data_IF_398824837211
#
_entry.id   IF_398824837211
#
_cell.length_a   1.000
_cell.length_b   1.000
_cell.length_c   1.000
_cell.angle_alpha   90.00
_cell.angle_beta   90.00
_cell.angle_gamma   90.00
#
_symmetry.space_group_name_H-M   'P 1'
#
loop_
_entity.id
_entity.type
_entity.pdbx_description
1 polymer ?
#
# COMPACT_ATOMS: atom_id res chain seq x y z
N UNK A 1 20.13 -10.99 -27.26
CA UNK A 1 20.24 -9.48 -26.53
C UNK A 1 21.27 -8.68 -27.48
N UNK A 2 20.84 -7.30 -27.52
CA UNK A 2 20.86 -6.75 -28.71
C UNK A 2 22.51 -6.07 -27.77
N UNK A 3 23.40 -6.43 -28.41
CA UNK A 3 24.36 -5.71 -28.05
C UNK A 3 24.66 -4.13 -29.30
N UNK A 4 26.02 -3.07 -28.55
CA UNK A 4 25.98 -1.76 -29.42
C UNK A 4 27.04 -2.76 -30.38
N UNK A 5 27.24 -1.61 -30.91
CA UNK A 5 28.46 -1.95 -32.44
C UNK A 5 29.88 -2.35 -31.73
N UNK A 6 29.82 -2.31 -30.67
CA UNK A 6 31.74 -2.93 -29.90
C UNK A 6 31.27 -4.10 -29.05
N UNK A 7 30.10 -4.74 -29.10
CA UNK A 7 29.59 -6.58 -28.55
C UNK A 7 29.79 -5.96 -27.11
N UNK A 8 29.71 -4.97 -26.23
CA UNK A 8 29.33 -4.62 -24.95
C UNK A 8 27.81 -4.61 -24.39
N UNK A 9 27.43 -5.40 -23.70
CA UNK A 9 26.54 -5.53 -23.36
C UNK A 9 26.23 -3.77 -22.26
N UNK A 10 24.66 -3.30 -23.50
CA UNK A 10 24.42 -2.18 -22.42
C UNK A 10 23.84 -2.38 -21.39
N UNK A 11 24.62 -1.85 -19.82
CA UNK A 11 24.25 -1.69 -18.69
C UNK A 11 23.13 -1.06 -18.44
N UNK A 12 22.38 -0.06 -19.29
CA UNK A 12 21.50 0.07 -19.12
C UNK A 12 19.74 -0.52 -19.53
N UNK A 13 19.85 -1.25 -19.73
CA UNK A 13 18.74 -2.10 -20.63
C UNK A 13 17.67 -2.38 -19.85
N UNK A 14 17.75 -2.70 -18.49
CA UNK A 14 16.36 -2.32 -17.63
C UNK A 14 15.74 -0.90 -17.35
N UNK A 15 16.60 0.04 -16.89
CA UNK A 15 16.42 1.72 -17.66
C UNK A 15 15.47 1.79 -18.69
N UNK A 16 16.23 1.50 -19.71
CA UNK A 16 15.31 1.79 -21.15
C UNK A 16 14.49 0.91 -21.33
N UNK A 17 14.15 -0.35 -20.66
CA UNK A 17 13.31 -0.93 -20.82
C UNK A 17 11.51 -0.20 -19.36
N UNK A 18 12.19 0.61 -18.52
CA UNK A 18 11.42 1.16 -17.89
C UNK A 18 10.74 2.49 -18.37
N UNK A 19 11.65 3.17 -19.40
CA UNK A 19 11.43 4.07 -19.95
C UNK A 19 10.17 4.33 -20.31
N UNK A 20 9.10 5.19 -19.97
CA UNK A 20 7.94 5.85 -20.28
C UNK A 20 7.67 5.87 -21.88
N UNK A 21 6.61 5.06 -22.71
CA UNK A 21 6.42 4.71 -24.11
C UNK A 21 7.38 3.76 -24.50
N UNK A 22 8.49 3.25 -24.04
CA UNK A 22 9.52 2.11 -24.18
C UNK A 22 8.91 0.56 -25.33
N UNK A 23 9.05 0.12 -26.14
CA UNK A 23 8.81 -0.58 -26.55
C UNK A 23 8.40 -1.57 -26.06
N UNK A 24 9.02 -2.24 -24.57
CA UNK A 24 9.07 -3.35 -24.13
C UNK A 24 7.66 -3.48 -23.00
N UNK A 25 7.48 -1.77 -22.30
CA UNK A 25 6.25 -1.34 -21.91
C UNK A 25 5.37 -1.33 -23.02
N UNK A 26 5.24 -0.66 -23.89
CA UNK A 26 3.88 -0.59 -24.81
C UNK A 26 3.46 -2.51 -25.25
N UNK A 27 4.70 -3.05 -25.33
CA UNK A 27 4.38 -4.91 -25.45
C UNK A 27 3.78 -5.22 -24.00
N UNK A 28 4.12 -4.59 -23.29
CA UNK A 28 3.82 -5.39 -21.79
C UNK A 28 2.16 -5.25 -21.48
N UNK A 29 2.14 -4.15 -21.98
CA UNK A 29 1.09 -2.79 -21.50
C UNK A 29 0.22 -3.14 -22.63
N UNK A 30 0.19 -4.03 -23.58
CA UNK A 30 -1.19 -4.00 -24.55
C UNK A 30 -2.14 -5.35 -24.99
N UNK A 31 -2.21 -5.81 -23.36
CA UNK A 31 -2.75 -6.88 -22.84
C UNK A 31 -3.29 -6.29 -21.37
N UNK A 32 -4.40 -7.34 -20.15
CA UNK A 32 -4.39 -6.92 -19.13
C UNK A 32 -3.45 -6.54 -17.99
N UNK A 33 -3.21 -5.72 -17.73
CA UNK A 33 -2.16 -5.11 -16.88
C UNK A 33 -2.13 -5.80 -15.36
N UNK A 34 -3.12 -6.53 -15.04
CA UNK A 34 -3.63 -7.45 -14.30
C UNK A 34 -3.74 -9.00 -14.40
N UNK A 35 -2.74 -10.17 -15.12
CA UNK A 35 -3.38 -10.88 -15.85
C UNK A 35 -3.57 -12.18 -14.87
N UNK A 36 -4.50 -12.92 -15.55
CA UNK A 36 -5.03 -14.25 -14.91
C UNK A 36 -5.79 -13.81 -13.29
N UNK A 37 -6.11 -15.31 -12.76
CA UNK A 37 -6.78 -15.50 -11.25
C UNK A 37 -5.73 -14.52 -9.96
N UNK A 38 -4.99 -13.88 -10.19
CA UNK A 38 -4.14 -12.94 -9.06
C UNK A 38 -4.96 -12.02 -8.67
N UNK A 39 -4.73 -11.65 -6.97
CA UNK A 39 -5.35 -10.48 -6.70
C UNK A 39 -3.85 -9.66 -5.93
N UNK A 40 -3.86 -8.06 -6.56
CA UNK A 40 -2.96 -7.20 -6.66
C UNK A 40 -3.02 -6.11 -5.11
N UNK A 41 -2.46 -5.96 -4.31
CA UNK A 41 -2.50 -4.75 -3.81
C UNK A 41 -1.19 -3.91 -3.90
N UNK A 42 -1.44 -2.79 -4.57
CA UNK A 42 -0.46 -2.01 -5.33
C UNK A 42 -0.66 -0.57 -4.66
N UNK A 43 1.24 -0.72 -3.47
CA UNK A 43 0.72 0.29 -2.69
C UNK A 43 1.42 2.12 -3.77
N UNK A 44 1.31 3.19 -3.25
CA UNK A 44 2.46 3.79 -4.09
C UNK A 44 2.01 4.88 -2.97
N UNK A 45 3.18 5.94 -3.49
CA UNK A 45 3.10 7.00 -2.61
C UNK A 45 2.96 8.35 -4.19
N UNK A 46 2.72 9.34 -3.58
CA UNK A 46 2.84 10.72 -4.39
C UNK A 46 3.69 11.56 -4.39
N UNK A 47 5.03 11.54 -3.60
CA UNK A 47 6.07 11.45 -3.00
C UNK A 47 6.85 10.86 -3.68
N UNK A 48 6.92 9.62 -4.32
CA UNK A 48 7.62 8.91 -5.41
C UNK A 48 8.59 10.05 -6.23
N UNK A 49 9.88 9.98 -6.13
CA UNK A 49 10.90 10.82 -6.94
C UNK A 49 11.48 10.11 -8.51
N UNK A 50 10.80 9.50 -8.56
CA UNK A 50 11.46 8.42 -9.87
C UNK A 50 9.81 8.38 -11.39
N UNK A 51 8.98 7.74 -10.20
CA UNK A 51 7.91 7.40 -11.10
C UNK A 51 6.79 8.56 -10.95
N UNK A 52 5.83 9.32 -11.62
CA UNK A 52 4.82 9.84 -11.83
C UNK A 52 3.36 9.37 -11.08
N UNK A 53 3.46 10.02 -9.92
CA UNK A 53 1.91 9.19 -9.84
C UNK A 53 0.88 9.03 -10.12
N UNK A 54 0.63 10.03 -11.22
CA UNK A 54 -0.59 9.69 -12.38
C UNK A 54 0.01 8.34 -13.38
N UNK A 55 1.15 7.25 -13.10
CA UNK A 55 1.30 6.52 -13.60
C UNK A 55 1.90 5.06 -13.11
N UNK A 56 1.27 5.21 -11.83
CA UNK A 56 1.40 4.62 -10.58
C UNK A 56 0.94 3.44 -10.21
N UNK A 57 -0.62 3.50 -11.25
CA UNK A 57 -1.51 2.39 -10.73
C UNK A 57 -2.03 1.30 -12.47
N UNK A 58 -2.18 -0.02 -12.40
CA UNK A 58 -2.76 -0.58 -13.37
C UNK A 58 -4.03 0.09 -13.59
N UNK A 59 -4.30 -0.06 -14.75
CA UNK A 59 -5.91 0.31 -15.32
C UNK A 59 -6.86 -0.60 -15.42
N UNK A 60 -6.67 -1.93 -14.69
CA UNK A 60 -7.53 -2.93 -14.59
C UNK A 60 -7.75 -2.80 -13.01
N UNK A 61 -8.99 -3.15 -12.45
CA UNK A 61 -9.12 -2.95 -11.10
C UNK A 61 -9.48 -4.22 -10.17
N UNK A 62 -10.17 -5.06 -11.52
CA UNK A 62 -10.62 -6.53 -11.20
C UNK A 62 -9.78 -7.53 -10.10
N UNK A 63 -9.92 -7.62 -8.80
CA UNK A 63 -8.90 -8.02 -7.80
C UNK A 63 -8.09 -7.14 -7.62
N UNK A 64 -7.85 -5.88 -7.52
CA UNK A 64 -6.54 -5.04 -7.34
C UNK A 64 -7.38 -4.00 -7.10
N UNK A 65 -6.59 -3.83 -5.58
CA UNK A 65 -6.56 -2.73 -4.72
C UNK A 65 -5.53 -1.60 -4.59
N UNK A 66 -5.86 -0.33 -5.27
CA UNK A 66 -4.60 0.90 -5.49
C UNK A 66 -4.79 1.67 -4.42
N UNK A 67 -3.36 1.48 -3.24
CA UNK A 67 -3.64 2.10 -2.67
C UNK A 67 -2.71 3.61 -2.43
N UNK A 68 -3.28 4.73 -2.22
CA UNK A 68 -1.98 5.70 -2.22
C UNK A 68 -1.81 6.21 -0.31
N UNK A 69 -0.33 6.05 -0.19
CA UNK A 69 0.03 6.34 1.18
C UNK A 69 -0.78 7.47 1.84
N UNK A 70 -0.30 8.70 1.04
CA UNK A 70 -1.33 9.92 1.46
C UNK A 70 -2.52 9.83 1.86
N UNK A 71 -3.49 8.53 1.27
CA UNK A 71 -4.82 8.97 1.54
C UNK A 71 -5.05 8.07 3.01
N UNK A 72 -4.39 7.95 3.61
CA UNK A 72 -4.20 7.39 4.81
C UNK A 72 -3.12 7.99 6.17
N UNK A 73 -2.30 8.93 5.50
CA UNK A 73 -1.71 9.60 6.03
C UNK A 73 -0.99 10.80 5.54
N UNK A 74 -1.84 11.77 4.86
CA UNK A 74 -1.93 13.00 4.21
C UNK A 74 -0.82 14.12 4.59
N UNK A 75 0.17 13.68 5.50
CA UNK A 75 0.67 15.07 5.96
C UNK A 75 2.61 14.06 5.99
N UNK A 76 2.67 13.19 6.03
CA UNK A 76 4.05 11.89 5.80
C UNK A 76 4.81 12.08 4.77
N UNK A 77 5.64 12.62 4.30
CA UNK A 77 6.55 12.53 3.51
C UNK A 77 6.95 10.94 3.23
N UNK A 78 6.74 10.60 2.24
CA UNK A 78 7.50 8.98 1.50
C UNK A 78 7.98 8.73 0.72
N UNK A 79 9.14 8.50 0.23
CA UNK A 79 10.00 8.66 -0.90
C UNK A 79 10.02 7.05 -1.22
N UNK A 80 9.88 6.94 -2.64
CA UNK A 80 9.53 5.71 -2.92
C UNK A 80 10.95 4.36 -2.64
N UNK A 81 12.15 5.06 -2.21
CA UNK A 81 12.93 4.12 -1.67
C UNK A 81 12.73 4.09 -0.02
N UNK A 82 11.89 5.03 0.54
CA UNK A 82 11.39 4.45 1.51
C UNK A 82 9.64 4.06 2.10
N UNK A 83 9.18 3.85 0.91
CA UNK A 83 8.01 3.24 1.27
C UNK A 83 7.84 1.60 1.71
N UNK A 84 8.78 0.99 1.59
CA UNK A 84 8.78 -0.42 1.70
C UNK A 84 9.19 -0.45 3.09
N UNK A 85 9.80 0.32 3.97
CA UNK A 85 10.01 0.55 5.24
C UNK A 85 9.12 0.50 5.94
N UNK A 86 8.27 1.50 5.82
CA UNK A 86 7.06 2.13 6.38
C UNK A 86 6.36 1.33 7.26
N UNK A 87 6.71 1.31 8.51
CA UNK A 87 5.28 0.34 9.05
C UNK A 87 3.81 0.50 9.08
N UNK A 88 3.07 0.95 8.16
CA UNK A 88 2.00 1.54 7.67
C UNK A 88 1.79 0.28 6.44
N UNK A 89 2.68 0.66 5.69
CA UNK A 89 3.05 -0.07 4.05
C UNK A 89 3.08 -1.57 4.54
N UNK A 90 3.68 -1.81 5.55
CA UNK A 90 4.04 -3.26 6.29
C UNK A 90 2.75 -4.40 6.26
N UNK A 91 2.25 -3.13 7.55
CA UNK A 91 0.35 -3.41 8.12
C UNK A 91 -0.36 -3.95 6.90
N UNK A 92 -0.24 -3.21 5.41
CA UNK A 92 -0.83 -3.24 4.20
C UNK A 92 -0.65 -4.44 3.27
N UNK A 93 0.54 -4.78 3.84
CA UNK A 93 1.29 -6.15 3.29
C UNK A 93 0.76 -7.20 4.12
N UNK A 94 0.72 -7.62 5.52
CA UNK A 94 0.06 -8.83 5.90
C UNK A 94 -1.43 -8.46 5.74
N UNK A 95 -2.09 -7.61 5.92
CA UNK A 95 -3.59 -7.63 5.48
C UNK A 95 -3.89 -8.01 4.32
N UNK A 96 -3.02 -7.82 3.28
CA UNK A 96 -3.05 -8.61 1.85
C UNK A 96 -2.93 -9.80 1.78
N UNK A 97 -2.14 -10.66 2.67
CA UNK A 97 -1.73 -11.74 2.69
C UNK A 97 -2.43 -12.48 3.76
N UNK A 98 -3.41 -11.85 4.33
CA UNK A 98 -3.89 -12.89 5.26
C UNK A 98 -5.53 -12.47 4.75
N UNK A 99 -5.78 -12.36 3.16
CA UNK A 99 -6.86 -12.51 2.85
C UNK A 99 -6.98 -12.88 1.35
N UNK A 100 -7.79 -13.68 0.99
CA UNK A 100 -8.35 -14.14 -0.63
C UNK A 100 -7.63 -13.31 -1.84
N UNK A 101 -8.60 -11.98 -1.38
CA UNK A 101 -8.54 -11.09 -2.36
C UNK A 101 -7.25 -10.00 -2.06
N UNK A 102 -7.65 -9.00 -3.11
CA UNK A 102 -6.72 -8.35 -2.39
C UNK A 102 -7.02 -7.30 -0.80
N UNK A 103 -6.10 -6.43 -0.72
CA UNK A 103 -6.41 -5.76 1.01
C UNK A 103 -7.87 -5.13 -0.16
N UNK A 104 -9.11 -5.17 0.91
CA UNK A 104 -9.26 -4.05 0.60
C UNK A 104 -10.07 -3.33 1.91
N UNK A 105 -9.82 -1.75 1.70
CA UNK A 105 -10.38 -0.50 2.71
C UNK A 105 -10.80 -1.10 4.19
N UNK A 106 -12.14 -2.11 3.67
CA UNK A 106 -12.86 -2.73 5.13
C UNK A 106 -12.70 -3.76 5.00
N UNK A 107 -11.70 -4.75 4.91
CA UNK A 107 -11.47 -6.36 5.33
C UNK A 107 -11.54 -6.19 6.72
N UNK A 108 -12.48 -7.28 7.69
CA UNK A 108 -12.44 -7.13 8.79
C UNK A 108 -10.97 -7.98 9.45
N UNK A 109 -10.64 -7.22 10.51
CA UNK A 109 -9.30 -8.11 10.88
C UNK A 109 -9.24 -9.54 10.38
N UNK A 110 -7.96 -9.70 10.42
CA UNK A 110 -7.79 -11.22 9.47
C UNK A 110 -8.18 -12.04 10.87
N UNK A 111 -9.26 -12.68 10.73
CA UNK A 111 -10.19 -13.68 11.97
C UNK A 111 -8.92 -14.32 12.16
N UNK A 112 -8.47 -14.75 13.78
CA UNK A 112 -8.02 -15.64 14.32
C UNK A 112 -7.79 -16.60 13.61
N UNK A 113 -6.86 -17.55 12.64
CA UNK A 113 -7.15 -18.69 12.72
C UNK A 113 -7.11 -19.35 14.03
N UNK A 114 -8.29 -20.24 14.42
CA UNK A 114 -8.71 -20.68 15.70
C UNK A 114 -7.82 -22.07 15.09
N UNK A 115 -7.02 -22.37 15.65
CA UNK A 115 -6.24 -23.87 16.01
C UNK A 115 -6.75 -23.99 17.22
N UNK A 116 -8.17 -24.96 16.99
CA UNK A 116 -8.36 -26.03 17.95
C UNK A 116 -7.19 -26.45 18.71
N UNK A 117 -7.15 -26.19 19.54
CA UNK A 117 -6.55 -26.78 20.90
C UNK A 117 -7.70 -25.90 21.84
N UNK A 118 -8.34 -27.08 22.97
CA UNK A 118 -9.06 -26.58 23.89
C UNK A 118 -8.79 -25.61 25.20
N UNK A 119 -9.58 -25.17 26.26
CA UNK A 119 -9.29 -24.63 26.74
C UNK A 119 -8.65 -24.99 28.17
N UNK A 120 -8.04 -24.92 28.29
CA UNK A 120 -7.44 -24.64 29.91
C UNK A 120 -7.88 -23.63 30.69
N UNK A 121 -8.78 -23.65 31.87
CA UNK A 121 -9.40 -22.81 32.77
C UNK A 121 -8.20 -21.85 33.86
N UNK A 122 -8.72 -20.62 34.10
CA UNK A 122 -8.43 -20.05 34.32
C UNK A 122 -7.27 -19.06 34.63
N UNK A 123 -7.60 -17.75 34.48
CA UNK A 123 -6.64 -16.97 35.24
C UNK A 123 -6.74 -15.17 34.73
N UNK A 124 -6.91 -14.34 35.13
CA UNK A 124 -7.51 -13.41 34.44
C UNK A 124 -6.00 -12.38 34.50
N UNK A 125 -6.00 -11.46 33.68
CA UNK A 125 -4.98 -10.33 33.72
C UNK A 125 -5.99 -9.47 32.37
N UNK A 126 -5.99 -7.89 33.74
CA UNK A 126 -6.41 -7.01 32.54
C UNK A 126 -4.85 -6.37 31.38
N UNK A 127 -5.12 -5.68 30.95
CA UNK A 127 -3.98 -4.53 30.02
C UNK A 127 -4.03 -5.00 28.73
N UNK A 128 -4.78 -4.68 27.92
CA UNK A 128 -5.00 -4.27 26.56
C UNK A 128 -4.34 -2.85 26.50
N UNK A 129 -2.90 -2.48 26.19
CA UNK A 129 -2.23 -1.55 26.34
C UNK A 129 -0.65 -1.80 25.25
N UNK A 130 -0.93 -1.75 23.95
CA UNK A 130 0.03 -1.47 23.37
C UNK A 130 1.22 -0.27 23.55
N UNK A 131 2.33 -0.36 23.61
CA UNK A 131 3.22 0.64 24.06
C UNK A 131 3.56 1.85 23.20
N UNK A 132 3.09 2.12 22.29
CA UNK A 132 4.34 2.88 21.09
C UNK A 132 3.35 3.47 19.95
N UNK A 133 1.94 4.49 20.64
CA UNK A 133 1.07 4.95 20.22
C UNK A 133 1.46 6.43 21.26
N UNK A 134 1.28 7.58 20.56
CA UNK A 134 0.97 8.85 21.30
C UNK A 134 -0.26 8.67 21.70
N UNK A 135 -1.22 8.56 23.01
CA UNK A 135 -2.49 8.82 23.64
C UNK A 135 -2.68 10.48 23.25
N UNK A 136 -3.51 10.59 21.75
CA UNK A 136 -3.96 11.51 21.96
C UNK A 136 -5.35 11.61 22.34
N UNK A 137 -5.01 11.94 23.96
CA UNK A 137 -6.85 12.90 24.55
C UNK A 137 -7.53 13.44 23.32
N UNK A 138 -8.68 13.32 23.47
CA UNK A 138 -9.51 13.88 23.12
C UNK A 138 -10.29 15.04 23.72
N UNK A 139 -9.24 16.14 24.02
CA UNK A 139 -9.68 17.45 25.01
C UNK A 139 -10.90 18.36 23.78
N UNK A 140 -11.89 18.35 24.53
CA UNK A 140 -13.24 19.65 24.47
C UNK A 140 -12.42 20.52 23.83
N UNK A 141 -13.09 21.13 22.79
CA UNK A 141 -13.96 22.30 22.49
C UNK A 141 -15.29 22.72 22.17
N UNK A 142 -16.03 22.01 22.88
CA UNK A 142 -17.88 22.59 22.78
C UNK A 142 -17.52 23.92 22.09
N UNK A 143 -18.39 24.37 20.74
CA UNK A 143 -19.55 25.12 21.25
C UNK A 143 -19.49 26.95 21.48
N UNK A 144 -19.23 27.30 20.46
CA UNK A 144 -19.76 29.07 20.25
C UNK A 144 -18.74 29.44 19.11
N UNK A 145 -19.37 29.70 17.80
CA UNK A 145 -19.93 31.02 17.62
C UNK A 145 -21.18 30.04 16.20
N UNK A 146 -22.51 30.29 16.86
CA UNK A 146 -23.73 30.62 15.98
C UNK A 146 -24.82 31.05 16.76
N UNK A 147 -24.97 32.43 17.08
CA UNK A 147 -26.15 32.73 17.15
C UNK A 147 -25.66 34.62 17.76
N UNK A 148 -26.16 35.62 16.79
CA UNK A 148 -27.02 37.02 17.33
C UNK A 148 -26.34 38.18 15.96
N UNK A 149 -26.89 37.78 14.89
CA UNK A 149 -27.30 39.29 14.58
C UNK A 149 -28.03 40.18 15.61
N UNK A 150 -27.47 41.42 16.34
CA UNK A 150 -28.47 42.55 15.91
C UNK A 150 -27.07 44.03 15.71
#
# INVERSE_FOLDING_TARGET
MRQDSLGISNPGVARDQQRAGSRFLRKLNARDDTPGGGSFTQIATDDDEIVPYTRCFPKSQRRTENITFQDHNAGLPITRQNIHNAPFARKLVFGALGNPGPRTRHAPSPRRFKRGIEPARSGGATGDGFPWLPRTTRSEKSARVASGRA
#
